data_IF_082445059643
#
_entry.id   IF_082445059643
#
_cell.length_a   1.000
_cell.length_b   1.000
_cell.length_c   1.000
_cell.angle_alpha   90.00
_cell.angle_beta   90.00
_cell.angle_gamma   90.00
#
_symmetry.space_group_name_H-M   'P 1'
#
loop_
_entity.id
_entity.type
_entity.pdbx_description
1 polymer ?
#
# COMPACT_ATOMS: atom_id res chain seq x y z
N UNK A 1 -9.93 36.65 -15.67
CA UNK A 1 -9.26 35.81 -14.95
C UNK A 1 -9.23 36.15 -13.62
N UNK A 2 -9.85 35.84 -12.74
CA UNK A 2 -9.69 36.22 -11.32
C UNK A 2 -8.29 35.01 -10.82
N UNK A 3 -7.29 35.41 -10.33
CA UNK A 3 -6.66 33.99 -9.67
C UNK A 3 -6.63 34.80 -8.62
N UNK A 4 -7.85 34.16 -7.57
CA UNK A 4 -7.24 33.88 -6.05
C UNK A 4 -6.00 33.83 -5.66
N UNK A 5 -5.37 34.67 -5.30
CA UNK A 5 -4.04 35.19 -4.79
C UNK A 5 -4.34 33.81 -3.22
N UNK A 6 -3.56 33.18 -3.30
CA UNK A 6 -2.96 32.39 -1.69
C UNK A 6 -2.90 33.53 -0.69
N UNK A 7 -3.18 33.61 -0.22
CA UNK A 7 -3.29 34.24 1.29
C UNK A 7 -3.61 33.35 2.69
N UNK A 8 -1.73 33.12 3.39
CA UNK A 8 -1.74 32.58 4.71
C UNK A 8 -1.38 33.92 5.90
N UNK A 9 -2.34 33.94 6.52
CA UNK A 9 -2.26 35.06 7.90
C UNK A 9 -1.74 34.32 9.09
N UNK A 10 -0.19 34.77 9.38
CA UNK A 10 0.55 34.16 10.56
C UNK A 10 0.87 35.13 11.24
N UNK A 11 -0.49 35.12 12.63
CA UNK A 11 -0.19 36.23 13.49
C UNK A 11 0.34 37.84 12.71
N UNK A 12 -0.69 37.97 12.55
CA UNK A 12 -1.04 39.45 11.94
C UNK A 12 -0.24 40.10 10.91
N UNK A 13 0.86 38.96 9.99
CA UNK A 13 1.61 39.25 9.15
C UNK A 13 0.39 38.58 7.66
N UNK A 14 0.31 39.17 6.58
CA UNK A 14 0.04 38.52 4.90
C UNK A 14 0.44 38.31 4.13
N UNK A 15 1.08 37.25 4.24
CA UNK A 15 2.02 36.47 3.19
C UNK A 15 1.11 36.58 2.21
N UNK A 16 1.41 36.40 0.82
CA UNK A 16 0.75 36.39 -0.39
C UNK A 16 1.55 35.47 -1.68
N UNK A 17 3.11 35.48 -1.23
CA UNK A 17 3.88 34.32 -1.70
C UNK A 17 3.95 33.32 -1.83
N UNK A 18 3.60 32.23 -2.94
CA UNK A 18 3.36 31.11 -3.03
C UNK A 18 4.57 30.22 -2.21
N UNK A 19 5.82 31.12 -2.61
CA UNK A 19 7.00 30.28 -1.97
C UNK A 19 6.98 30.33 -0.55
N UNK A 20 6.74 31.73 -0.40
CA UNK A 20 6.67 31.91 1.36
C UNK A 20 5.51 31.22 2.42
N UNK A 21 4.57 31.10 1.49
CA UNK A 21 3.49 30.97 2.13
C UNK A 21 3.70 28.91 2.32
N UNK A 22 4.34 28.55 1.45
CA UNK A 22 5.13 26.87 1.18
C UNK A 22 5.83 26.59 2.61
N UNK A 23 6.85 27.94 2.59
CA UNK A 23 7.69 27.69 3.75
C UNK A 23 7.70 28.04 4.96
N UNK A 24 6.38 28.66 5.33
CA UNK A 24 5.35 28.97 6.68
C UNK A 24 4.98 27.67 7.13
N UNK A 25 3.86 27.41 6.06
CA UNK A 25 3.70 25.77 6.64
C UNK A 25 4.06 24.70 6.90
N UNK A 26 5.50 24.45 5.89
CA UNK A 26 6.39 23.84 6.06
C UNK A 26 7.08 23.29 7.26
N UNK A 27 7.62 25.00 7.94
CA UNK A 27 7.94 25.24 9.33
C UNK A 27 6.85 24.59 10.15
N UNK A 28 5.09 25.75 10.03
CA UNK A 28 4.26 25.60 11.50
C UNK A 28 4.37 23.63 11.54
N UNK A 29 4.35 22.48 10.28
CA UNK A 29 3.84 21.67 10.57
C UNK A 29 5.30 20.63 11.17
N UNK A 30 6.60 21.52 10.55
CA UNK A 30 7.68 20.93 11.40
C UNK A 30 7.76 20.84 13.05
N UNK A 31 7.69 21.91 13.29
CA UNK A 31 7.42 22.11 14.53
C UNK A 31 6.55 21.90 15.38
N UNK A 32 4.96 21.67 14.98
CA UNK A 32 4.21 20.85 15.65
C UNK A 32 4.24 19.43 15.49
N UNK A 33 5.05 18.86 14.50
CA UNK A 33 5.62 17.36 14.33
C UNK A 33 6.18 17.07 15.38
N UNK A 34 7.40 17.60 16.00
CA UNK A 34 8.53 17.75 16.75
C UNK A 34 8.03 18.04 18.58
N UNK A 35 6.78 18.53 18.63
CA UNK A 35 6.38 18.81 19.89
C UNK A 35 5.30 17.39 19.83
N UNK A 36 5.37 16.82 18.90
CA UNK A 36 4.48 15.26 19.19
C UNK A 36 5.04 14.17 19.30
N UNK A 37 6.08 14.25 19.91
CA UNK A 37 6.94 13.02 20.16
C UNK A 37 6.48 11.92 20.51
N UNK A 38 4.86 11.47 20.64
CA UNK A 38 4.30 10.10 21.09
C UNK A 38 3.74 9.33 19.66
N UNK A 39 4.16 9.47 18.68
CA UNK A 39 3.96 8.52 17.21
C UNK A 39 4.80 8.83 16.36
N UNK A 40 5.60 7.49 16.45
CA UNK A 40 6.68 7.34 15.62
C UNK A 40 6.74 8.02 14.23
N UNK A 41 8.37 8.83 13.90
CA UNK A 41 8.69 9.24 13.35
C UNK A 41 8.58 7.57 12.07
N UNK A 42 7.64 7.67 11.24
CA UNK A 42 8.02 7.06 9.81
C UNK A 42 8.56 8.33 8.89
N UNK A 43 9.80 7.87 9.15
CA UNK A 43 10.28 8.76 7.54
C UNK A 43 9.29 7.96 6.80
N UNK A 44 8.90 8.46 5.60
CA UNK A 44 8.63 7.64 4.66
C UNK A 44 9.80 6.92 3.82
N UNK A 45 9.83 5.56 4.91
CA UNK A 45 10.87 4.83 4.11
C UNK A 45 11.19 5.04 2.57
N UNK A 46 11.98 5.16 1.92
CA UNK A 46 12.23 4.98 0.31
C UNK A 46 12.75 3.98 0.25
N UNK A 47 11.92 2.54 1.08
CA UNK A 47 12.33 1.07 0.11
C UNK A 47 12.00 1.64 -1.25
N UNK A 48 13.46 1.50 -1.68
CA UNK A 48 13.74 1.60 -3.11
C UNK A 48 12.43 0.67 -4.06
N UNK A 49 11.54 1.48 -4.36
CA UNK A 49 10.29 1.23 -4.79
C UNK A 49 10.42 -0.19 -5.78
N UNK A 50 10.57 -0.85 -5.17
CA UNK A 50 11.07 -2.39 -6.16
C UNK A 50 9.73 -2.55 -7.53
N UNK A 51 9.81 -1.61 -8.49
CA UNK A 51 9.09 -1.18 -9.67
C UNK A 51 8.43 -2.57 -9.95
N UNK A 52 8.54 -3.88 -9.78
CA UNK A 52 9.16 -5.06 -9.93
C UNK A 52 8.07 -6.05 -8.86
N UNK A 53 7.90 -5.78 -8.01
CA UNK A 53 7.50 -5.90 -6.98
C UNK A 53 5.72 -6.65 -7.30
N UNK A 54 5.15 -5.97 -8.00
CA UNK A 54 3.82 -7.04 -8.61
C UNK A 54 3.86 -7.35 -9.98
N UNK A 55 5.27 -7.56 -10.55
CA UNK A 55 5.44 -8.10 -11.98
C UNK A 55 6.11 -9.59 -11.36
N UNK A 56 6.82 -9.52 -10.43
CA UNK A 56 7.22 -10.88 -10.01
C UNK A 56 6.63 -12.54 -10.04
N UNK A 57 7.11 -13.39 -10.04
CA UNK A 57 5.95 -14.60 -9.79
C UNK A 57 5.46 -14.29 -8.32
N UNK A 58 4.64 -15.31 -7.80
CA UNK A 58 3.67 -15.48 -6.66
C UNK A 58 4.89 -16.71 -5.85
N UNK A 59 4.82 -16.13 -4.68
CA UNK A 59 5.61 -16.73 -3.75
C UNK A 59 4.89 -17.79 -2.59
N UNK A 60 5.24 -19.15 -2.25
CA UNK A 60 4.35 -19.73 -1.44
C UNK A 60 3.90 -18.80 -0.11
N UNK A 61 4.58 -17.92 0.30
CA UNK A 61 3.77 -17.18 1.45
C UNK A 61 2.74 -16.01 1.23
N UNK A 62 2.85 -15.54 -0.10
CA UNK A 62 1.54 -15.48 -0.59
C UNK A 62 0.82 -16.11 -1.28
N UNK A 63 0.81 -17.14 -1.60
CA UNK A 63 -0.32 -18.03 -1.65
C UNK A 63 -0.79 -18.85 -0.50
N UNK A 64 -0.10 -18.99 0.72
CA UNK A 64 -1.11 -19.58 2.28
C UNK A 64 -1.50 -18.16 2.62
N UNK A 65 -0.97 -17.02 2.46
CA UNK A 65 -1.89 -16.26 3.20
C UNK A 65 -3.14 -15.41 2.42
N UNK A 66 -3.27 -15.80 1.03
CA UNK A 66 -4.74 -15.54 0.68
C UNK A 66 -5.62 -16.44 1.14
N UNK A 67 -4.95 -17.88 0.44
CA UNK A 67 -5.95 -19.51 1.24
C UNK A 67 -6.35 -19.08 2.58
N UNK A 68 -5.47 -18.86 3.46
CA UNK A 68 -6.05 -18.45 4.90
C UNK A 68 -6.88 -17.14 5.05
N UNK A 69 -7.15 -16.19 4.38
CA UNK A 69 -7.81 -14.91 3.87
C UNK A 69 -9.20 -15.49 3.34
N UNK A 70 -9.28 -16.12 2.70
CA UNK A 70 -10.71 -16.74 2.09
C UNK A 70 -11.69 -17.03 3.11
N UNK A 71 -12.97 -16.41 2.88
CA UNK A 71 -14.16 -17.15 3.47
C UNK A 71 -14.51 -18.54 3.04
N UNK A 72 -15.15 -19.61 3.87
CA UNK A 72 -15.90 -20.58 3.50
C UNK A 72 -16.97 -20.34 2.87
N UNK A 73 -17.07 -20.21 1.40
CA UNK A 73 -17.93 -20.45 0.67
C UNK A 73 -18.98 -21.31 0.04
N UNK A 74 -19.21 -21.31 -0.32
CA UNK A 74 -19.69 -22.32 -1.53
C UNK A 74 -19.27 -22.71 -2.73
N UNK A 75 -19.36 -24.09 -3.14
CA UNK A 75 -18.37 -24.32 -4.33
C UNK A 75 -18.94 -23.21 -5.52
N UNK A 76 -18.18 -23.05 -6.57
CA UNK A 76 -18.18 -22.14 -7.58
C UNK A 76 -19.27 -23.01 -8.62
N UNK A 77 -18.87 -22.85 -9.84
CA UNK A 77 -19.30 -23.49 -11.00
C UNK A 77 -19.08 -25.12 -10.82
N UNK A 78 -17.57 -25.23 -10.52
CA UNK A 78 -16.74 -26.31 -10.65
C UNK A 78 -17.41 -26.98 -9.68
N UNK A 79 -17.96 -26.81 -8.45
CA UNK A 79 -18.14 -27.12 -7.23
C UNK A 79 -17.61 -27.58 -6.33
N UNK A 80 -16.74 -27.00 -6.17
CA UNK A 80 -15.03 -27.21 -5.27
C UNK A 80 -15.46 -25.97 -4.69
N UNK A 81 -15.78 -26.86 -3.05
CA UNK A 81 -16.07 -25.68 -1.76
C UNK A 81 -14.37 -25.22 -1.49
N UNK A 82 -14.55 -24.10 -0.87
CA UNK A 82 -13.18 -23.19 -0.55
C UNK A 82 -12.52 -23.88 0.54
N UNK A 83 -12.83 -24.68 1.60
CA UNK A 83 -12.94 -26.06 2.59
C UNK A 83 -10.89 -26.82 2.18
N UNK A 84 -11.36 -27.25 0.81
CA UNK A 84 -10.86 -28.04 -0.15
C UNK A 84 -9.15 -27.34 -0.01
N UNK A 85 -9.02 -26.14 -1.06
CA UNK A 85 -8.16 -25.21 -0.98
C UNK A 85 -7.35 -24.62 0.25
N UNK A 86 -8.05 -24.82 1.33
CA UNK A 86 -7.32 -24.20 3.04
C UNK A 86 -6.71 -25.70 3.64
N UNK A 87 -7.42 -26.53 2.77
CA UNK A 87 -6.84 -27.65 3.35
C UNK A 87 -5.85 -29.01 2.80
N UNK A 88 -5.24 -28.09 1.26
CA UNK A 88 -4.60 -28.42 0.09
C UNK A 88 -2.92 -28.90 1.29
N UNK A 89 -3.12 -30.41 0.55
CA UNK A 89 -0.98 -31.12 1.48
C UNK A 89 0.07 -30.13 0.27
N UNK A 90 0.48 -29.88 1.20
CA UNK A 90 1.96 -29.27 0.58
C UNK A 90 2.34 -29.16 -0.94
N UNK A 91 2.49 -30.54 -1.07
CA UNK A 91 2.44 -30.61 -2.46
C UNK A 91 1.36 -30.23 -3.60
N UNK A 92 0.48 -30.42 -3.58
CA UNK A 92 -0.62 -29.64 -4.68
C UNK A 92 -0.83 -28.37 -4.46
N UNK A 93 0.09 -27.64 -2.54
CA UNK A 93 -0.12 -26.30 -2.87
C UNK A 93 1.21 -25.78 -3.72
N UNK A 94 2.07 -27.22 -3.85
CA UNK A 94 2.92 -26.22 -4.70
C UNK A 94 2.87 -26.15 -6.49
N UNK A 95 2.13 -27.23 -6.72
CA UNK A 95 1.31 -27.65 -7.94
C UNK A 95 0.80 -26.41 -8.73
N UNK A 96 -0.03 -26.03 -7.07
CA UNK A 96 -1.21 -24.96 -7.39
C UNK A 96 -0.38 -23.56 -7.75
N UNK A 97 0.75 -23.55 -7.03
CA UNK A 97 1.55 -22.41 -7.14
C UNK A 97 2.41 -22.20 -8.83
N UNK A 98 2.90 -23.27 -8.90
CA UNK A 98 3.47 -23.76 -10.27
C UNK A 98 2.76 -23.23 -11.62
N UNK A 99 1.06 -23.38 -11.27
CA UNK A 99 0.11 -23.08 -12.44
C UNK A 99 0.36 -21.65 -12.15
N UNK A 100 -0.23 -21.16 -11.33
CA UNK A 100 -0.49 -19.87 -11.22
C UNK A 100 0.63 -19.24 -12.09
N UNK A 101 1.87 -19.48 -11.49
CA UNK A 101 2.78 -18.35 -11.86
C UNK A 101 3.47 -19.16 -13.67
N UNK A 102 3.25 -19.95 -13.98
CA UNK A 102 3.07 -20.46 -15.67
C UNK A 102 2.11 -19.37 -16.29
N UNK A 103 0.59 -19.36 -15.65
CA UNK A 103 -0.36 -18.33 -16.19
C UNK A 103 0.00 -17.32 -16.15
N UNK A 104 1.07 -16.33 -15.46
CA UNK A 104 1.69 -15.28 -15.24
C UNK A 104 2.59 -15.11 -16.01
N UNK A 105 3.30 -15.70 -15.95
CA UNK A 105 4.78 -15.64 -17.10
C UNK A 105 4.32 -16.43 -18.52
N UNK A 106 3.39 -16.97 -18.65
CA UNK A 106 3.14 -17.15 -20.32
C UNK A 106 2.22 -16.33 -21.06
N UNK A 107 2.19 -15.04 -20.62
CA UNK A 107 1.47 -14.13 -21.21
C UNK A 107 2.51 -12.65 -21.86
#
# INVERSE_FOLDING_TARGET
MNTIASILDDNDEVITDSQDIANSLAKYFYEKSLNNTNNMAEQPDVIGHDTNILNRPYTMQELNSALLSMKNTAGGPDNIPMIFLKHLYEETKTKLLELYNVIWTSH
#
